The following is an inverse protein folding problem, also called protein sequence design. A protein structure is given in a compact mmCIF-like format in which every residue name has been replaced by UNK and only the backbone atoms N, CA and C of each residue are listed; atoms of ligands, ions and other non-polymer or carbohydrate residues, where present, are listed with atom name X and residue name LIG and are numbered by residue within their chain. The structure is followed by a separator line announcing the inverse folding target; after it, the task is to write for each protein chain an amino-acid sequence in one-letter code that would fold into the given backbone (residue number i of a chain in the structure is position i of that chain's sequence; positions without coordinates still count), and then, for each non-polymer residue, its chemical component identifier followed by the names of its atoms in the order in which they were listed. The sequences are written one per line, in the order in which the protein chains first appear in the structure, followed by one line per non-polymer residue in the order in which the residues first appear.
data_IF_040679950601
#
_entry.id   IF_040679950601
#
_cell.length_a   1.000
_cell.length_b   1.000
_cell.length_c   1.000
_cell.angle_alpha   90.00
_cell.angle_beta   90.00
_cell.angle_gamma   90.00
#
_symmetry.space_group_name_H-M   'P 1'
#
loop_
_entity.id
_entity.type
_entity.pdbx_description
1 polymer ?
#
# COMPACT_ATOMS: atom_id res chain seq x y z
N UNK A 1 -14.02 17.64 -5.25
CA UNK A 1 -14.45 17.05 -4.01
C UNK A 1 -12.68 16.11 -3.89
N UNK A 2 -12.94 16.23 -2.54
CA UNK A 2 -11.61 15.65 -1.92
C UNK A 2 -12.27 13.89 -1.58
N UNK A 3 -11.22 13.30 -2.98
CA UNK A 3 -11.42 12.07 -2.24
C UNK A 3 -11.41 11.18 -1.25
N UNK A 4 -10.71 12.06 -0.23
CA UNK A 4 -10.03 11.11 0.86
C UNK A 4 -11.39 11.66 2.19
N UNK A 5 -12.16 12.45 1.66
CA UNK A 5 -13.72 12.87 2.46
C UNK A 5 -14.51 11.87 2.24
N UNK A 6 -14.78 11.52 1.43
CA UNK A 6 -15.79 10.34 1.07
C UNK A 6 -15.49 9.11 1.77
N UNK A 7 -14.49 8.50 2.00
CA UNK A 7 -14.27 7.24 2.60
C UNK A 7 -13.85 7.19 3.95
N UNK A 8 -14.25 6.54 4.79
CA UNK A 8 -13.80 5.87 6.03
C UNK A 8 -12.72 4.74 5.94
N UNK A 9 -11.48 4.97 6.44
CA UNK A 9 -10.86 3.44 5.96
C UNK A 9 -10.65 3.08 7.85
N UNK A 10 -10.78 1.86 7.87
CA UNK A 10 -10.65 1.21 8.98
C UNK A 10 -10.56 -0.32 8.73
N UNK A 11 -10.15 -1.47 10.15
CA UNK A 11 -9.47 -2.57 9.57
C UNK A 11 -11.30 -3.61 9.37
N UNK A 12 -10.79 -4.27 8.84
CA UNK A 12 -12.34 -5.17 8.64
C UNK A 12 -12.24 -6.31 9.31
N UNK A 13 -13.92 -5.73 9.16
CA UNK A 13 -14.90 -6.97 10.96
C UNK A 13 -15.74 -7.23 9.99
N UNK A 14 -16.42 -8.76 10.46
CA UNK A 14 -17.73 -9.22 9.91
C UNK A 14 -18.30 -8.38 9.18
N UNK A 15 -19.16 -7.57 9.67
CA UNK A 15 -20.22 -6.43 9.35
C UNK A 15 -19.52 -6.03 8.05
N UNK A 16 -18.54 -5.57 7.16
CA UNK A 16 -18.49 -5.31 6.61
C UNK A 16 -19.48 -6.43 5.40
N UNK A 17 -20.22 -6.01 4.24
CA UNK A 17 -20.76 -7.23 3.44
C UNK A 17 -19.60 -6.34 1.98
N UNK A 18 -19.08 -7.61 1.52
CA UNK A 18 -17.95 -7.96 0.59
C UNK A 18 -18.74 -8.74 -0.52
N UNK A 19 -20.02 -9.24 -0.71
CA UNK A 19 -20.31 -9.79 -1.64
C UNK A 19 -20.37 -8.94 -3.19
N UNK A 20 -20.62 -8.06 -3.06
CA UNK A 20 -20.92 -7.07 -4.17
C UNK A 20 -19.48 -6.76 -5.05
N UNK A 21 -18.55 -6.44 -3.86
CA UNK A 21 -16.86 -5.89 -4.56
C UNK A 21 -16.23 -6.60 -5.76
N UNK A 22 -16.14 -6.42 -6.37
CA UNK A 22 -15.47 -6.06 -8.22
C UNK A 22 -14.44 -5.01 -8.08
N UNK A 23 -13.25 -5.33 -8.04
CA UNK A 23 -11.93 -4.59 -8.81
C UNK A 23 -11.72 -5.19 -10.31
N UNK A 24 -12.17 -6.06 -10.47
CA UNK A 24 -11.82 -6.55 -12.06
C UNK A 24 -10.60 -7.64 -12.16
N UNK A 25 -10.05 -8.02 -10.97
CA UNK A 25 -9.36 -9.37 -10.36
C UNK A 25 -9.51 -10.21 -9.98
N UNK A 26 -10.28 -11.06 -10.22
CA UNK A 26 -10.73 -11.93 -10.13
C UNK A 26 -10.51 -12.80 -8.93
N UNK A 27 -8.59 -13.23 -9.23
CA UNK A 27 -8.01 -13.36 -7.51
C UNK A 27 -8.16 -12.55 -6.59
N UNK A 28 -8.23 -11.03 -6.64
CA UNK A 28 -8.21 -9.91 -5.65
C UNK A 28 -9.36 -10.52 -4.85
N UNK A 29 -10.64 -10.03 -6.15
CA UNK A 29 -12.11 -10.21 -5.35
C UNK A 29 -12.35 -11.28 -5.09
N UNK A 30 -11.29 -12.83 -5.20
CA UNK A 30 -12.27 -13.92 -4.49
C UNK A 30 -11.52 -14.14 -3.00
N UNK A 31 -10.43 -13.83 -2.82
CA UNK A 31 -9.58 -13.58 -1.97
C UNK A 31 -10.21 -12.40 -0.93
N UNK A 32 -10.73 -11.57 -1.01
CA UNK A 32 -11.21 -10.29 -0.13
C UNK A 32 -12.80 -10.84 0.44
N UNK A 33 -13.37 -11.56 -0.59
CA UNK A 33 -14.72 -12.42 -0.01
C UNK A 33 -14.71 -13.65 0.82
N UNK A 34 -13.48 -14.38 0.84
CA UNK A 34 -13.61 -16.32 1.02
C UNK A 34 -12.26 -16.08 2.04
N UNK A 35 -10.91 -15.20 2.57
CA UNK A 35 -9.42 -15.58 2.28
C UNK A 35 -9.42 -14.13 3.85
N UNK A 36 -9.68 -12.86 3.04
CA UNK A 36 -9.16 -12.57 3.71
C UNK A 36 -9.78 -12.26 5.71
N UNK A 37 -11.13 -12.59 5.90
CA UNK A 37 -11.08 -12.49 7.27
C UNK A 37 -10.54 -13.34 8.01
N UNK A 38 -10.45 -14.96 7.32
CA UNK A 38 -9.42 -15.85 7.85
C UNK A 38 -8.12 -15.71 8.25
N UNK A 39 -7.46 -14.89 7.43
CA UNK A 39 -6.15 -14.75 7.50
C UNK A 39 -5.79 -13.44 8.07
N UNK A 40 -6.84 -12.51 8.59
CA UNK A 40 -6.54 -11.15 9.78
C UNK A 40 -6.80 -12.33 10.99
N UNK A 41 -7.54 -13.20 11.08
CA UNK A 41 -7.85 -14.01 12.34
C UNK A 41 -6.89 -15.07 12.39
N UNK A 42 -5.98 -15.34 12.03
CA UNK A 42 -5.04 -16.46 11.47
C UNK A 42 -3.21 -14.94 12.28
N UNK A 43 -3.24 -13.77 12.32
CA UNK A 43 -2.70 -12.74 12.05
C UNK A 43 -1.83 -13.16 11.13
N UNK A 44 -1.73 -13.96 9.64
CA UNK A 44 -1.10 -13.85 9.08
C UNK A 44 -0.89 -12.19 7.83
N UNK A 45 -1.92 -11.51 8.22
CA UNK A 45 -2.12 -10.39 7.86
C UNK A 45 -3.43 -9.93 8.50
N UNK A 46 -2.80 -8.30 8.21
CA UNK A 46 -4.11 -7.46 8.62
C UNK A 46 -4.58 -6.53 7.30
N UNK A 47 -5.96 -6.71 7.16
CA UNK A 47 -6.90 -5.87 6.34
C UNK A 47 -7.86 -5.12 6.90
N UNK A 48 -7.66 -3.81 5.62
CA UNK A 48 -8.41 -2.55 6.01
C UNK A 48 -9.36 -2.37 5.19
N UNK A 49 -10.28 -1.74 4.81
CA UNK A 49 -11.11 -1.50 4.20
C UNK A 49 -11.86 0.07 4.22
N UNK A 50 -11.85 0.69 2.57
CA UNK A 50 -12.47 1.78 2.92
C UNK A 50 -13.77 2.04 2.35
N UNK A 51 -14.60 2.20 2.99
CA UNK A 51 -15.85 2.05 3.42
C UNK A 51 -16.26 3.63 2.64
N UNK A 52 -17.21 3.50 1.69
CA UNK A 52 -17.96 4.36 0.98
C UNK A 52 -18.79 5.61 2.61
N UNK A 53 -18.54 6.63 2.49
CA UNK A 53 -19.55 7.39 3.94
C UNK A 53 -21.30 7.50 3.44
N UNK A 54 -21.86 7.68 2.45
CA UNK A 54 -23.03 8.24 1.79
C UNK A 54 -24.08 6.48 1.56
N UNK A 55 -23.02 5.18 1.41
CA UNK A 55 -23.63 4.20 0.93
C UNK A 55 -23.67 3.32 1.60
N UNK A 56 -22.42 3.48 2.84
CA UNK A 56 -21.53 2.34 3.82
C UNK A 56 -21.75 0.99 2.95
N UNK A 57 -20.85 1.15 1.57
CA UNK A 57 -20.57 -0.20 0.65
C UNK A 57 -18.63 0.15 0.94
N UNK A 58 -18.30 -1.31 0.79
CA UNK A 58 -16.84 -1.62 0.89
C UNK A 58 -16.33 -0.98 -0.56
N UNK A 59 -15.73 0.42 -0.62
CA UNK A 59 -15.09 0.74 -1.90
C UNK A 59 -13.34 0.31 -2.54
N UNK A 60 -12.75 -0.53 -1.54
CA UNK A 60 -11.23 -0.74 -1.32
C UNK A 60 -11.18 -1.43 -0.10
N UNK A 61 -10.49 -2.19 -0.35
CA UNK A 61 -8.99 -2.73 0.42
C UNK A 61 -7.63 -2.84 0.31
N UNK A 62 -6.82 -3.37 1.61
CA UNK A 62 -4.89 -3.56 1.40
C UNK A 62 -4.96 -4.50 2.72
N UNK A 63 -4.16 -5.00 2.59
CA UNK A 63 -3.66 -6.04 3.39
C UNK A 63 -2.23 -5.52 3.60
N UNK A 64 -1.98 -5.46 5.11
CA UNK A 64 -0.01 -5.52 5.51
C UNK A 64 -0.04 -6.55 6.34
N UNK A 65 1.26 -7.46 6.32
CA UNK A 65 2.27 -8.18 6.88
C UNK A 65 3.18 -7.68 7.21
N UNK A 66 3.99 -8.43 8.32
CA UNK A 66 5.60 -8.36 8.48
C UNK A 66 6.36 -9.18 7.32
N UNK A 67 7.54 -8.49 6.68
CA UNK A 67 8.43 -9.53 6.20
C UNK A 67 9.43 -8.91 6.55
N UNK A 68 10.84 -9.84 6.14
CA UNK A 68 12.01 -9.42 6.26
C UNK A 68 12.57 -8.91 4.52
N UNK A 69 13.51 -8.12 4.87
CA UNK A 69 14.51 -7.73 3.18
C UNK A 69 15.40 -8.32 3.57
N UNK A 70 16.06 -9.37 2.24
CA UNK A 70 17.16 -9.24 2.80
C UNK A 70 18.61 -8.19 2.10
N UNK A 71 19.45 -8.11 3.13
CA UNK A 71 20.36 -6.47 2.91
C UNK A 71 20.47 -6.86 1.65
N UNK A 72 21.10 -7.87 0.49
CA UNK A 72 22.41 -7.91 -0.54
C UNK A 72 21.09 -7.30 -1.18
N UNK A 73 19.26 -8.18 -0.97
CA UNK A 73 18.57 -7.55 -2.17
C UNK A 73 17.78 -6.02 -2.54
N UNK A 74 18.59 -5.12 -1.60
CA UNK A 74 18.60 -3.90 -1.62
C UNK A 74 19.33 -2.78 -2.41
N UNK A 75 19.07 -2.40 -2.91
CA UNK A 75 19.48 -1.21 -3.44
C UNK A 75 21.07 -0.62 -2.91
N UNK A 76 22.30 -0.58 -3.63
CA UNK A 76 23.69 -0.43 -2.88
C UNK A 76 24.07 0.87 -2.31
N UNK A 77 23.27 1.28 -2.55
CA UNK A 77 23.16 2.88 -1.54
C UNK A 77 22.22 3.58 -0.70
N UNK A 78 21.07 2.30 -0.48
CA UNK A 78 20.54 2.14 1.09
C UNK A 78 21.07 0.74 1.93
N UNK A 79 21.72 -0.18 1.36
CA UNK A 79 22.51 -1.23 1.84
C UNK A 79 23.11 -0.69 2.68
N UNK A 80 24.46 0.17 2.27
CA UNK A 80 25.49 0.58 2.51
C UNK A 80 25.22 1.83 3.72
N UNK A 81 23.60 1.93 3.98
CA UNK A 81 23.95 2.98 5.16
C UNK A 81 23.19 2.31 6.66
N UNK A 82 22.90 1.13 6.44
CA UNK A 82 22.32 0.00 7.52
C UNK A 82 22.89 -0.99 8.61
N UNK A 83 23.50 -1.20 9.23
CA UNK A 83 23.85 -2.25 10.14
C UNK A 83 23.98 -3.70 9.36
N UNK A 84 24.84 -4.92 9.57
CA UNK A 84 25.38 -5.48 8.67
C UNK A 84 24.41 -6.72 9.29
N UNK A 85 23.23 -6.45 9.33
CA UNK A 85 22.32 -7.46 9.60
C UNK A 85 21.86 -8.64 7.99
N UNK A 86 21.58 -9.67 8.19
CA UNK A 86 20.92 -10.56 7.03
C UNK A 86 19.87 -10.08 6.95
N UNK A 87 18.78 -9.56 7.24
CA UNK A 87 17.62 -9.18 6.56
C UNK A 87 17.28 -7.76 7.42
N UNK A 88 16.73 -6.51 6.77
CA UNK A 88 15.92 -5.45 7.32
C UNK A 88 14.36 -5.62 7.54
N UNK A 89 13.08 -5.12 8.85
CA UNK A 89 12.59 -5.26 8.99
C UNK A 89 11.49 -4.51 8.40
N UNK A 90 10.55 -5.25 7.21
CA UNK A 90 9.36 -4.36 6.14
C UNK A 90 8.06 -4.73 6.53
N UNK A 91 7.17 -3.93 6.07
CA UNK A 91 5.85 -4.50 6.00
C UNK A 91 5.72 -4.60 4.47
N UNK A 92 4.93 -5.58 4.02
CA UNK A 92 4.42 -6.27 3.01
C UNK A 92 3.47 -5.53 2.40
N UNK A 93 2.96 -4.76 1.38
CA UNK A 93 1.64 -4.48 1.04
C UNK A 93 1.60 -5.93 0.17
N UNK A 94 0.61 -6.89 1.05
CA UNK A 94 0.60 -7.97 -0.02
C UNK A 94 -0.49 -7.97 -0.96
N UNK A 95 -1.29 -6.98 -0.99
CA UNK A 95 -2.48 -6.59 -1.87
C UNK A 95 -3.57 -5.34 -1.51
N UNK A 96 -3.82 -4.76 -2.86
CA UNK A 96 -4.54 -2.94 -2.59
C UNK A 96 -5.49 -3.16 -3.54
N UNK A 97 -6.74 -3.44 -3.96
CA UNK A 97 -7.47 -3.13 -4.67
C UNK A 97 -8.41 -2.09 -4.35
N UNK A 98 -9.38 -1.40 -5.54
CA UNK A 98 -10.73 -0.54 -5.69
C UNK A 98 -11.50 -1.11 -6.63
N UNK A 99 -12.89 -0.77 -5.75
CA UNK A 99 -13.83 -1.63 -7.07
C UNK A 99 -14.30 -0.48 -7.89
N UNK A 100 -14.38 -1.49 -9.27
CA UNK A 100 -14.51 -1.07 -10.19
C UNK A 100 -15.49 0.83 -10.25
N UNK A 101 -16.92 0.98 -9.52
CA UNK A 101 -17.34 1.97 -9.38
C UNK A 101 -16.78 3.30 -8.74
N UNK A 102 -15.18 3.02 -8.25
CA UNK A 102 -14.63 3.66 -7.36
C UNK A 102 -12.77 3.91 -8.01
N UNK A 103 -13.16 3.40 -9.47
CA UNK A 103 -11.37 3.32 -10.11
C UNK A 103 -11.74 4.74 -10.81
N UNK A 104 -10.04 5.03 -10.76
CA UNK A 104 -9.89 6.54 -11.89
C UNK A 104 -10.02 7.39 -10.77
N UNK A 105 -10.53 7.41 -9.90
CA UNK A 105 -10.98 8.69 -8.40
C UNK A 105 -9.51 9.17 -7.51
N UNK A 106 -8.66 8.18 -7.80
CA UNK A 106 -7.61 8.54 -6.63
C UNK A 106 -7.55 7.72 -5.48
N UNK A 107 -8.93 6.84 -5.05
CA UNK A 107 -8.80 6.08 -4.09
C UNK A 107 -7.69 5.18 -3.51
N UNK A 108 -7.22 4.49 -5.02
CA UNK A 108 -6.11 3.48 -4.82
C UNK A 108 -4.68 4.68 -4.10
N UNK A 109 -4.60 5.71 -4.01
CA UNK A 109 -3.11 6.49 -3.72
C UNK A 109 -4.06 6.68 -2.88
N UNK A 110 -5.08 6.65 -1.85
CA UNK A 110 -5.76 7.24 -0.58
C UNK A 110 -5.26 5.86 0.44
N UNK A 111 -5.60 4.86 -0.43
CA UNK A 111 -5.63 3.19 0.75
C UNK A 111 -3.61 3.53 0.96
N UNK A 112 -3.20 3.82 -0.72
CA UNK A 112 -1.71 3.37 -0.14
C UNK A 112 -1.18 4.31 1.08
N UNK A 113 -1.44 5.57 0.60
CA UNK A 113 -1.11 6.10 1.51
C UNK A 113 -1.57 6.69 3.46
N UNK A 114 -2.99 5.98 3.33
CA UNK A 114 -2.96 5.09 4.28
C UNK A 114 -2.32 3.78 5.04
N UNK A 115 -1.84 2.82 4.36
CA UNK A 115 -0.92 1.90 4.71
C UNK A 115 0.42 2.18 4.93
N UNK A 116 1.28 3.11 4.11
CA UNK A 116 2.44 4.07 4.58
C UNK A 116 2.25 4.97 6.35
N UNK A 117 1.01 5.42 6.49
CA UNK A 117 0.76 6.25 7.29
C UNK A 117 1.27 5.27 8.89
N UNK A 118 0.47 4.39 7.95
CA UNK A 118 0.07 2.92 9.39
C UNK A 118 1.11 2.21 9.90
N UNK A 119 2.11 1.91 8.74
CA UNK A 119 3.22 1.45 8.82
C UNK A 119 4.42 2.21 9.78
N UNK A 120 4.54 3.46 9.31
CA UNK A 120 5.30 4.66 9.95
C UNK A 120 4.85 4.66 11.19
N UNK A 121 3.48 4.53 11.92
CA UNK A 121 3.30 4.59 13.26
C UNK A 121 2.87 3.40 13.93
N UNK A 122 3.85 2.18 13.06
CA UNK A 122 3.46 0.87 13.92
C UNK A 122 4.44 1.46 15.04
N UNK A 123 4.45 0.36 16.28
CA UNK A 123 4.95 0.15 17.42
C UNK A 123 6.51 -0.95 17.22
N UNK A 124 6.42 -1.55 16.18
CA UNK A 124 7.49 -2.16 15.38
C UNK A 124 8.61 -1.28 14.79
N UNK A 125 9.69 -1.74 14.78
CA UNK A 125 10.48 -0.77 13.79
C UNK A 125 10.08 -1.79 12.54
N UNK A 126 9.77 -0.88 11.20
CA UNK A 126 9.69 -1.40 10.07
C UNK A 126 10.63 -0.14 9.42
N UNK A 127 11.40 -0.84 8.40
CA UNK A 127 12.49 -0.06 7.24
C UNK A 127 11.87 0.42 6.12
N UNK A 128 11.25 -0.31 5.54
CA UNK A 128 10.80 0.01 4.55
C UNK A 128 8.93 -0.39 4.27
N UNK A 129 8.32 -0.17 3.02
CA UNK A 129 7.56 -0.88 3.02
C UNK A 129 7.27 -1.76 1.40
N UNK A 130 7.33 -2.76 1.28
CA UNK A 130 7.52 -3.61 -0.24
C UNK A 130 6.41 -4.10 -0.90
N UNK A 131 6.16 -3.77 -2.10
CA UNK A 131 5.01 -4.36 -2.65
C UNK A 131 5.52 -5.47 -3.99
N UNK A 132 4.35 -6.37 -3.94
CA UNK A 132 5.13 -7.40 -5.38
C UNK A 132 3.71 -6.95 -6.33
N UNK A 133 4.23 -6.14 -7.24
CA UNK A 133 3.15 -5.78 -8.28
C UNK A 133 2.66 -6.83 -9.54
N UNK A 134 1.32 -6.82 -9.52
CA UNK A 134 1.35 -8.26 -9.79
C UNK A 134 1.20 -7.92 -11.60
N UNK A 135 1.51 -6.27 -12.10
CA UNK A 135 1.70 -6.28 -13.61
C UNK A 135 2.15 -5.11 -14.34
N UNK A 136 2.53 -4.60 -15.32
CA UNK A 136 3.21 -3.34 -15.19
C UNK A 136 2.40 -2.24 -15.26
N UNK A 137 1.06 -2.23 -14.78
CA UNK A 137 0.47 -0.98 -14.29
C UNK A 137 0.50 -0.92 -13.12
N UNK A 138 0.67 -2.27 -12.20
CA UNK A 138 0.58 -1.80 -10.96
C UNK A 138 1.74 -1.43 -10.55
N UNK A 139 3.03 -1.84 -11.11
CA UNK A 139 4.25 -1.54 -11.06
C UNK A 139 4.52 0.13 -11.14
N UNK A 140 4.29 0.55 -12.82
CA UNK A 140 3.98 2.15 -12.94
C UNK A 140 2.84 2.82 -11.65
N UNK A 141 2.36 2.48 -10.87
CA UNK A 141 0.95 2.71 -10.17
C UNK A 141 2.41 3.02 -8.88
N UNK A 142 2.80 2.16 -8.07
CA UNK A 142 4.15 2.19 -7.15
C UNK A 142 4.97 3.08 -7.30
N UNK A 143 5.71 3.31 -8.75
CA UNK A 143 7.00 3.80 -8.91
C UNK A 143 6.18 5.47 -8.78
N UNK A 144 4.85 5.72 -9.32
CA UNK A 144 4.70 7.00 -8.91
C UNK A 144 4.10 7.28 -7.84
N UNK A 145 4.37 6.60 -6.79
CA UNK A 145 4.50 6.84 -5.40
C UNK A 145 6.25 6.77 -4.61
N UNK A 146 6.68 6.84 -5.76
CA UNK A 146 8.43 7.11 -5.42
C UNK A 146 8.85 5.33 -5.00
N UNK A 147 8.03 4.22 -5.03
CA UNK A 147 8.51 2.86 -4.83
C UNK A 147 9.50 3.00 -5.97
N UNK A 148 11.03 1.97 -5.79
CA UNK A 148 11.85 1.43 -6.43
C UNK A 148 12.04 0.16 -6.96
N UNK A 149 12.17 -0.41 -7.93
CA UNK A 149 12.60 -2.01 -7.74
C UNK A 149 13.69 -2.64 -7.01
N UNK A 150 13.28 -3.72 -6.59
CA UNK A 150 14.77 -4.38 -5.63
C UNK A 150 15.44 -5.13 -7.22
N UNK A 151 16.57 -4.67 -6.94
CA UNK A 151 17.83 -5.53 -7.54
C UNK A 151 17.52 -7.10 -7.91
N UNK A 152 17.07 -7.94 -8.63
CA UNK A 152 17.13 -9.36 -9.36
C UNK A 152 15.68 -9.68 -8.61
N UNK A 153 15.06 -8.93 -8.99
CA UNK A 153 13.12 -8.90 -8.76
C UNK A 153 12.64 -8.47 -9.98
N UNK A 154 11.94 -9.19 -10.85
CA UNK A 154 10.76 -8.41 -11.88
C UNK A 154 10.11 -7.48 -11.59
N UNK A 155 9.16 -7.72 -10.03
CA UNK A 155 8.05 -6.76 -9.64
C UNK A 155 7.65 -6.79 -8.52
N UNK A 156 9.21 -6.49 -8.08
CA UNK A 156 9.43 -6.58 -6.12
C UNK A 156 9.49 -4.84 -6.79
N UNK A 157 8.86 -4.36 -5.51
CA UNK A 157 9.58 -2.83 -5.50
C UNK A 157 9.13 -2.63 -3.86
N UNK A 158 10.54 -1.67 -3.25
CA UNK A 158 10.05 -1.11 -1.66
C UNK A 158 10.21 0.61 -1.93
N UNK A 159 9.86 0.88 -0.85
CA UNK A 159 9.83 2.87 -0.41
C UNK A 159 10.19 2.56 1.49
N UNK A 160 11.44 3.13 1.37
CA UNK A 160 11.88 3.07 2.66
C UNK A 160 10.94 4.30 3.37
N UNK A 161 10.40 4.15 4.60
CA UNK A 161 9.09 4.53 5.17
C UNK A 161 10.08 5.92 5.93
N UNK A 162 11.45 6.53 6.22
CA UNK A 162 12.00 7.42 6.38
C UNK A 162 12.04 8.32 4.94
N UNK A 163 12.10 8.32 3.59
CA UNK A 163 11.37 9.04 2.57
C UNK A 163 9.99 8.92 2.30
N UNK A 164 9.56 7.89 2.20
CA UNK A 164 8.03 8.53 2.54
C UNK A 164 7.36 9.50 3.18
N UNK A 165 8.01 9.56 4.60
CA UNK A 165 7.40 10.59 5.54
C UNK A 165 8.39 12.03 5.30
N UNK A 166 9.49 11.77 4.41
CA UNK A 166 10.00 12.99 3.90
C UNK A 166 9.48 13.67 2.73
N UNK A 167 8.56 13.35 2.35
CA UNK A 167 7.54 13.36 0.97
C UNK A 167 6.23 13.77 1.56
N UNK A 168 5.52 13.54 2.41
CA UNK A 168 4.90 14.01 2.87
C UNK A 168 4.62 15.16 4.02
N UNK A 169 6.01 15.44 4.68
CA UNK A 169 5.85 16.53 5.17
C UNK A 169 6.27 18.05 4.56
N UNK A 170 6.61 17.92 3.11
CA UNK A 170 6.85 19.00 1.80
C UNK A 170 5.67 19.72 1.42
N UNK A 171 4.51 18.58 2.12
CA UNK A 171 2.73 19.13 1.81
C UNK A 171 2.03 19.29 2.82
N UNK A 172 1.92 20.13 3.38
CA UNK A 172 1.01 20.38 4.60
C UNK A 172 0.11 19.75 4.65
N UNK A 173 -0.40 18.56 4.05
CA UNK A 173 -1.50 17.41 4.08
C UNK A 173 -1.22 15.95 3.74
N UNK A 174 -1.15 15.09 4.88
CA UNK A 174 -1.08 14.03 4.22
C UNK A 174 -2.21 13.16 3.56
N UNK A 175 -3.12 13.90 3.13
CA UNK A 175 -3.60 13.69 2.05
C UNK A 175 -3.90 14.04 0.51
N UNK A 176 -2.38 14.92 0.35
CA UNK A 176 -2.11 15.29 -1.03
C UNK A 176 -1.11 14.97 -1.64
N UNK A 177 -0.70 13.48 -1.78
CA UNK A 177 0.46 12.78 -2.80
C UNK A 177 -0.23 12.71 -4.10
N UNK A 178 -0.36 14.28 -4.29
CA UNK A 178 -1.17 14.38 -5.77
C UNK A 178 0.19 14.34 -7.17
N UNK A 179 -0.10 13.39 -8.64
CA UNK A 179 0.38 12.59 -9.08
C UNK A 179 1.03 14.31 -10.28
N UNK A 180 1.38 15.44 -9.54
CA UNK A 180 1.84 17.29 -10.41
C UNK A 180 3.37 17.34 -9.97
N UNK A 181 3.30 16.84 -9.22
CA UNK A 181 4.99 16.69 -9.27
C UNK A 181 6.36 16.19 -9.76
N UNK A 182 5.99 15.11 -10.58
CA UNK A 182 6.61 14.08 -11.36
C UNK A 182 6.89 15.24 -12.69
N UNK A 183 6.92 16.43 -12.85
CA UNK A 183 7.19 17.03 -14.21
C UNK A 183 8.02 17.92 -14.37
N UNK A 184 8.86 18.51 -13.09
CA UNK A 184 10.03 19.04 -13.43
C UNK A 184 11.43 18.54 -12.69
N UNK A 185 11.39 17.15 -13.07
CA UNK A 185 13.02 16.85 -12.89
C UNK A 185 13.48 16.37 -14.44
N UNK A 186 13.61 16.94 -15.26
CA UNK A 186 13.92 17.05 -16.72
C UNK A 186 13.85 18.45 -16.92
N UNK A 187 15.20 18.91 -16.96
CA UNK A 187 16.04 19.57 -18.11
C UNK A 187 17.43 19.83 -17.55
#
# INVERSE_FOLDING_TARGET
MNVAASFRIEPLTGNHDRSQFLSGSASLDRYFREQASQDTKRRVTTCFVAVDIETDTVAGFYTLSACGVPLNDLPPGLAKKLPHYPAVPAALLGRLAVDRTCQGKGLGGVLLGDALVRTARAELGVFAMVVDAKDEAAQRFYERFGFTLLPGEARRLCLPIATALQGAAGTSNPARITPKQARNIGK
#
